data_IF_720924304487
#
_entry.id   IF_720924304487
#
_cell.length_a   1.000
_cell.length_b   1.000
_cell.length_c   1.000
_cell.angle_alpha   90.00
_cell.angle_beta   90.00
_cell.angle_gamma   90.00
#
_symmetry.space_group_name_H-M   'P 1'
#
loop_
_entity.id
_entity.type
_entity.pdbx_description
1 polymer ?
#
# COMPACT_ATOMS: atom_id res chain seq x y z
N UNK A 1 -26.63 10.62 -15.26
CA UNK A 1 -25.81 10.93 -14.30
C UNK A 1 -24.77 10.41 -13.13
N UNK A 2 -24.74 8.83 -13.21
CA UNK A 2 -24.38 7.98 -12.53
C UNK A 2 -22.74 7.25 -13.34
N UNK A 3 -22.36 8.71 -14.65
CA UNK A 3 -20.97 8.27 -15.05
C UNK A 3 -20.24 9.00 -14.32
N UNK A 4 -19.84 9.46 -13.80
CA UNK A 4 -18.96 10.42 -13.69
C UNK A 4 -18.20 9.44 -12.03
N UNK A 5 -18.84 8.93 -11.27
CA UNK A 5 -18.84 7.85 -10.10
C UNK A 5 -18.02 6.55 -10.87
N UNK A 6 -18.57 5.93 -11.93
CA UNK A 6 -18.69 5.03 -12.38
C UNK A 6 -17.21 5.48 -13.64
N UNK A 7 -17.03 6.01 -13.95
CA UNK A 7 -15.21 6.49 -14.22
C UNK A 7 -14.21 6.81 -13.57
N UNK A 8 -14.01 6.96 -12.74
CA UNK A 8 -13.39 7.13 -11.18
C UNK A 8 -12.56 5.53 -11.46
N UNK A 9 -10.50 6.06 -11.63
CA UNK A 9 -9.81 5.28 -11.37
C UNK A 9 -9.70 4.45 -9.95
N UNK A 10 -10.13 3.32 -9.49
CA UNK A 10 -9.56 2.84 -8.23
C UNK A 10 -9.04 1.50 -8.42
N UNK A 11 -7.82 1.06 -7.36
CA UNK A 11 -7.29 0.00 -7.20
C UNK A 11 -8.50 -1.21 -7.08
N UNK A 12 -8.56 -2.08 -7.59
CA UNK A 12 -9.39 -3.62 -7.72
C UNK A 12 -8.40 -4.65 -7.40
N UNK A 13 -9.20 -5.86 -6.69
CA UNK A 13 -8.00 -7.30 -5.98
C UNK A 13 -8.96 -7.84 -7.38
N UNK A 14 -7.96 -8.73 -8.37
CA UNK A 14 -8.48 -9.84 -8.96
C UNK A 14 -7.55 -11.23 -8.15
N UNK A 15 -8.48 -11.99 -7.83
CA UNK A 15 -8.15 -13.62 -7.96
C UNK A 15 -7.43 -14.15 -8.67
N UNK A 16 -6.69 -14.96 -8.65
CA UNK A 16 -6.23 -15.58 -9.61
C UNK A 16 -5.78 -17.07 -8.83
N UNK A 17 -5.48 -17.90 -10.35
CA UNK A 17 -5.13 -19.36 -9.47
C UNK A 17 -3.75 -19.27 -8.70
N UNK A 18 -3.23 -20.27 -7.63
CA UNK A 18 -1.84 -19.64 -7.28
C UNK A 18 -0.74 -20.35 -8.01
N UNK A 19 0.07 -19.26 -7.95
CA UNK A 19 1.19 -19.44 -9.06
C UNK A 19 1.28 -19.30 -10.39
N UNK A 20 -0.01 -18.21 -10.68
CA UNK A 20 -0.02 -17.53 -12.18
C UNK A 20 -0.55 -15.84 -12.38
N UNK A 21 0.03 -15.80 -10.83
CA UNK A 21 -0.05 -14.04 -10.64
C UNK A 21 1.09 -13.28 -11.72
N UNK A 22 2.23 -13.91 -11.96
CA UNK A 22 3.01 -13.27 -13.01
C UNK A 22 1.99 -13.58 -14.36
N UNK A 23 1.43 -14.60 -14.70
CA UNK A 23 1.40 -14.80 -15.88
C UNK A 23 0.18 -14.06 -16.06
N UNK A 24 -0.62 -13.91 -15.12
CA UNK A 24 -1.76 -12.70 -15.16
C UNK A 24 -1.47 -11.38 -15.39
N UNK A 25 -0.01 -11.04 -14.64
CA UNK A 25 0.26 -9.74 -15.22
C UNK A 25 0.78 -9.52 -16.48
N UNK A 26 1.49 -10.10 -17.01
CA UNK A 26 1.77 -9.93 -18.37
C UNK A 26 0.66 -9.83 -19.43
N UNK A 27 -0.26 -11.16 -19.10
CA UNK A 27 -1.37 -11.21 -20.16
C UNK A 27 -2.63 -9.88 -19.96
N UNK A 28 -2.47 -9.35 -19.17
CA UNK A 28 -3.08 -8.18 -18.65
C UNK A 28 -2.43 -7.01 -19.47
N UNK A 29 -1.14 -7.08 -19.43
CA UNK A 29 -0.12 -5.85 -20.13
C UNK A 29 -0.61 -5.76 -21.09
N UNK A 30 -0.41 -7.19 -21.96
CA UNK A 30 -0.78 -7.62 -23.24
C UNK A 30 -1.74 -7.13 -24.12
N UNK A 31 -3.05 -7.31 -23.08
CA UNK A 31 -4.31 -7.36 -23.61
C UNK A 31 -4.33 -5.28 -23.35
N UNK A 32 -3.77 -4.76 -22.54
CA UNK A 32 -3.93 -3.21 -22.65
C UNK A 32 -3.42 -2.90 -23.74
N UNK A 33 -2.06 -3.26 -24.05
CA UNK A 33 -1.73 -2.57 -25.44
C UNK A 33 -2.00 -3.14 -26.77
N UNK A 34 -2.87 -4.40 -26.90
CA UNK A 34 -3.23 -5.02 -28.39
C UNK A 34 -4.71 -4.84 -28.23
N UNK A 35 -5.80 -3.90 -27.02
CA UNK A 35 -6.86 -4.16 -26.85
C UNK A 35 -7.27 -2.35 -26.96
N UNK A 36 -5.85 -1.62 -26.54
CA UNK A 36 -6.43 -0.15 -26.49
C UNK A 36 -6.62 0.19 -25.29
N UNK A 37 -6.21 -0.25 -24.11
CA UNK A 37 -7.03 -0.17 -22.61
C UNK A 37 -6.13 0.58 -22.03
N UNK A 38 -5.06 1.44 -22.30
CA UNK A 38 -3.92 2.24 -21.52
C UNK A 38 -4.74 3.59 -21.07
N UNK A 39 -6.31 3.75 -21.46
CA UNK A 39 -6.75 4.97 -20.64
C UNK A 39 -7.98 4.24 -19.37
N UNK A 40 -8.25 2.83 -19.77
CA UNK A 40 -8.64 2.49 -18.70
C UNK A 40 -8.09 1.64 -17.63
N UNK A 41 -7.35 0.62 -18.02
CA UNK A 41 -6.34 -0.10 -17.43
C UNK A 41 -4.94 0.81 -17.04
N UNK A 42 -4.79 1.31 -15.84
CA UNK A 42 -3.41 2.17 -15.76
C UNK A 42 -2.27 1.45 -15.27
N UNK A 43 -2.27 0.18 -14.65
CA UNK A 43 -1.71 -0.38 -13.93
C UNK A 43 -1.72 -1.82 -13.06
N UNK A 44 -1.16 -2.38 -13.36
CA UNK A 44 -1.35 -4.16 -12.42
C UNK A 44 -0.13 -3.98 -11.80
N UNK A 45 -0.32 -4.93 -10.37
CA UNK A 45 1.26 -4.91 -9.53
C UNK A 45 0.52 -6.40 -8.92
N UNK A 46 1.54 -6.88 -8.68
CA UNK A 46 1.45 -8.26 -7.52
C UNK A 46 2.25 -7.61 -6.33
N UNK A 47 1.50 -8.09 -5.10
CA UNK A 47 1.86 -7.56 -3.80
C UNK A 47 2.68 -8.55 -3.60
N UNK A 48 4.00 -7.93 -3.64
CA UNK A 48 5.53 -8.73 -3.49
C UNK A 48 6.05 -8.19 -2.50
N UNK A 49 6.57 -8.90 -1.44
CA UNK A 49 7.91 -7.97 -0.29
C UNK A 49 9.40 -8.90 -0.99
N UNK A 50 10.39 -8.17 -0.83
CA UNK A 50 11.95 -8.17 -0.76
C UNK A 50 11.95 -8.45 0.32
N UNK A 51 12.91 -9.94 0.15
CA UNK A 51 13.10 -10.44 1.73
C UNK A 51 15.01 -10.80 1.62
N UNK A 52 15.56 -10.69 2.46
CA UNK A 52 17.18 -11.02 2.28
C UNK A 52 17.56 -12.29 3.06
N UNK A 53 17.88 -13.41 1.82
CA UNK A 53 17.71 -14.67 2.78
C UNK A 53 19.44 -14.88 2.68
N UNK A 54 19.89 -15.47 3.80
CA UNK A 54 21.20 -15.58 4.02
C UNK A 54 21.33 -17.20 4.21
N UNK A 55 21.78 -17.91 3.64
CA UNK A 55 22.03 -19.18 2.67
C UNK A 55 23.72 -19.58 2.48
N UNK A 56 24.46 -20.43 3.85
CA UNK A 56 25.87 -20.43 3.36
C UNK A 56 26.64 -19.06 3.29
N UNK A 57 26.15 -18.31 3.63
CA UNK A 57 27.05 -17.11 4.11
C UNK A 57 26.84 -16.32 2.58
N UNK A 58 25.81 -16.14 1.99
CA UNK A 58 25.42 -15.57 0.55
C UNK A 58 24.08 -15.42 0.98
N UNK A 59 24.29 -13.79 0.49
CA UNK A 59 22.82 -13.23 0.99
C UNK A 59 21.85 -12.85 -0.76
N UNK A 60 21.23 -13.52 -0.20
CA UNK A 60 19.71 -13.37 -1.45
C UNK A 60 19.23 -12.52 -1.45
N UNK A 61 18.60 -11.49 -2.15
CA UNK A 61 16.90 -11.28 -2.50
C UNK A 61 16.08 -12.19 -3.18
N UNK A 62 14.83 -12.19 -2.18
CA UNK A 62 14.01 -13.19 -2.76
C UNK A 62 12.92 -12.12 -2.71
N UNK A 63 11.63 -12.48 -3.37
CA UNK A 63 10.49 -11.88 -3.93
C UNK A 63 9.45 -12.61 -3.37
N UNK A 64 8.73 -12.41 -2.07
CA UNK A 64 7.81 -13.22 -1.43
C UNK A 64 6.76 -12.56 -1.74
N UNK A 65 5.41 -13.47 -2.08
CA UNK A 65 4.37 -13.06 -2.29
C UNK A 65 3.42 -12.84 -1.21
N UNK A 66 2.65 -11.49 -1.15
CA UNK A 66 1.94 -11.06 0.36
C UNK A 66 0.80 -11.62 0.66
N UNK A 67 0.23 -11.43 -0.83
CA UNK A 67 -1.31 -12.35 -0.99
C UNK A 67 -1.03 -13.27 -1.90
N UNK A 68 -0.93 -14.55 -1.95
CA UNK A 68 -0.78 -15.15 -3.12
C UNK A 68 -2.11 -15.36 -3.79
N UNK A 69 -2.28 -15.64 -4.90
CA UNK A 69 -3.47 -15.79 -6.03
C UNK A 69 -3.91 -14.60 -6.17
N UNK A 70 -3.31 -13.38 -5.75
CA UNK A 70 -3.93 -12.16 -5.61
C UNK A 70 -3.09 -11.03 -6.70
N UNK A 71 -3.45 -10.30 -7.34
CA UNK A 71 -3.21 -9.06 -8.31
C UNK A 71 -3.87 -8.23 -8.04
N UNK A 72 -3.25 -6.54 -8.49
CA UNK A 72 -3.98 -5.50 -7.95
C UNK A 72 -3.88 -4.70 -9.63
N UNK A 73 -4.81 -3.92 -9.61
CA UNK A 73 -5.22 -3.89 -10.88
C UNK A 73 -5.95 -2.20 -10.67
N UNK A 74 -5.21 -1.77 -10.89
CA UNK A 74 -5.70 0.09 -11.35
C UNK A 74 -6.63 0.39 -12.84
N UNK A 75 -7.66 0.48 -12.02
CA UNK A 75 -8.52 0.68 -13.78
C UNK A 75 -9.61 1.35 -13.03
N UNK A 76 -10.49 1.46 -14.12
CA UNK A 76 -11.82 2.78 -14.86
C UNK A 76 -12.81 0.91 -14.54
N UNK A 77 -13.68 0.61 -13.89
CA UNK A 77 -14.41 -0.58 -13.93
C UNK A 77 -15.92 0.10 -15.05
N UNK A 78 -15.85 -0.83 -15.95
CA UNK A 78 -17.19 -0.60 -16.98
C UNK A 78 -17.43 -2.29 -17.24
N UNK A 79 -18.19 -2.49 -17.95
CA UNK A 79 -18.84 -3.41 -18.59
C UNK A 79 -17.72 -4.25 -19.40
N UNK A 80 -16.81 -3.68 -20.26
CA UNK A 80 -15.73 -4.30 -20.97
C UNK A 80 -14.63 -4.17 -19.96
N UNK A 81 -13.75 -3.31 -19.54
CA UNK A 81 -12.40 -3.78 -18.86
C UNK A 81 -12.95 -4.46 -18.08
N UNK A 82 -13.70 -4.64 -17.12
CA UNK A 82 -14.76 -6.05 -16.10
C UNK A 82 -14.37 -7.40 -17.08
N UNK A 83 -15.07 -7.60 -18.59
CA UNK A 83 -15.08 -8.36 -19.21
C UNK A 83 -13.33 -9.17 -19.32
N UNK A 84 -13.08 -8.06 -20.12
CA UNK A 84 -11.87 -8.53 -20.71
C UNK A 84 -10.57 -8.96 -19.30
N UNK A 85 -10.45 -8.06 -18.22
CA UNK A 85 -9.52 -8.75 -16.96
C UNK A 85 -10.06 -10.34 -16.46
N UNK A 86 -11.48 -10.06 -16.15
CA UNK A 86 -12.17 -11.71 -16.15
C UNK A 86 -11.87 -12.56 -17.00
N UNK A 87 -11.90 -12.75 -18.21
CA UNK A 87 -11.40 -13.34 -19.34
C UNK A 87 -9.98 -13.82 -19.23
N UNK A 88 -9.18 -13.25 -18.61
CA UNK A 88 -7.31 -13.50 -18.52
C UNK A 88 -7.48 -14.50 -18.31
N UNK A 89 -6.36 -15.36 -18.83
CA UNK A 89 -6.06 -16.65 -18.72
C UNK A 89 -5.30 -16.66 -16.63
N UNK A 90 -5.89 -17.51 -15.95
CA UNK A 90 -5.11 -17.45 -14.80
C UNK A 90 -6.05 -16.51 -13.69
N UNK A 91 -6.79 -15.56 -14.33
CA UNK A 91 -7.71 -14.98 -13.77
C UNK A 91 -9.24 -15.55 -13.31
N UNK A 92 -10.02 -16.08 -11.82
CA UNK A 92 -10.77 -16.70 -11.25
C UNK A 92 -11.82 -15.29 -11.20
N UNK A 93 -11.77 -14.49 -11.17
CA UNK A 93 -12.56 -13.33 -10.89
C UNK A 93 -12.02 -12.22 -9.68
N UNK A 94 -12.90 -10.77 -9.60
CA UNK A 94 -12.81 -10.03 -9.05
C UNK A 94 -13.07 -10.40 -7.60
N UNK A 95 -12.48 -9.22 -6.39
CA UNK A 95 -12.87 -9.76 -5.36
C UNK A 95 -13.92 -8.65 -5.21
N UNK A 96 -15.19 -9.05 -4.63
CA UNK A 96 -16.34 -8.07 -4.48
C UNK A 96 -17.36 -9.06 -4.17
N UNK A 97 -18.39 -8.17 -4.05
CA UNK A 97 -20.05 -8.43 -4.17
C UNK A 97 -20.60 -8.97 -5.04
N UNK A 98 -20.89 -10.52 -4.99
CA UNK A 98 -21.34 -10.28 -6.49
C UNK A 98 -20.64 -10.41 -7.82
N UNK A 99 -21.51 -9.67 -8.25
CA UNK A 99 -20.88 -9.11 -9.71
C UNK A 99 -20.31 -8.48 -9.90
N UNK A 100 -20.41 -7.28 -8.84
CA UNK A 100 -19.93 -6.24 -8.66
C UNK A 100 -18.15 -5.96 -7.91
N UNK A 101 -17.06 -5.21 -8.74
CA UNK A 101 -15.83 -5.61 -8.06
C UNK A 101 -15.94 -4.62 -7.09
N UNK A 102 -15.49 -4.61 -5.84
CA UNK A 102 -15.38 -3.74 -5.06
C UNK A 102 -13.45 -3.00 -4.71
N UNK A 103 -13.88 -1.86 -5.34
CA UNK A 103 -12.69 -1.21 -5.19
C UNK A 103 -12.13 -0.98 -3.65
N UNK A 104 -10.55 -0.77 -3.62
CA UNK A 104 -9.55 -1.21 -2.23
C UNK A 104 -9.75 0.80 -1.96
N UNK A 105 -10.17 0.63 -0.72
CA UNK A 105 -9.95 1.71 0.30
C UNK A 105 -8.59 2.35 -0.02
N UNK A 106 -8.60 3.62 0.25
CA UNK A 106 -7.26 4.25 0.47
C UNK A 106 -6.73 3.48 2.08
N UNK A 107 -7.20 3.44 3.14
CA UNK A 107 -6.42 3.02 3.95
C UNK A 107 -6.21 0.90 3.60
N UNK A 108 -6.57 0.58 2.56
CA UNK A 108 -6.31 -0.83 1.99
C UNK A 108 -5.14 -1.02 1.63
N UNK A 109 -5.33 0.05 0.63
CA UNK A 109 -4.11 0.15 -0.88
C UNK A 109 -2.84 0.72 0.21
N UNK A 110 -2.66 1.69 0.94
CA UNK A 110 -1.77 1.97 1.67
C UNK A 110 -1.24 1.10 2.71
N UNK A 111 -2.04 -0.16 3.66
CA UNK A 111 -1.35 -1.22 3.87
C UNK A 111 -0.79 -1.99 2.76
N UNK A 112 -1.55 -2.37 1.44
CA UNK A 112 -0.46 -3.21 1.26
C UNK A 112 0.65 -2.69 0.78
N UNK A 113 0.41 -1.31 0.03
CA UNK A 113 2.07 -0.92 0.03
C UNK A 113 3.41 -0.84 0.77
N UNK A 114 2.78 -0.40 2.55
CA UNK A 114 3.50 -0.98 3.50
C UNK A 114 3.64 -2.13 3.69
N UNK A 115 3.42 -3.02 3.82
CA UNK A 115 3.47 -4.59 3.54
C UNK A 115 4.87 -5.01 2.10
N UNK A 116 4.58 -4.59 1.35
CA UNK A 116 5.09 -4.50 -0.02
C UNK A 116 6.77 -3.47 0.57
N UNK A 117 6.74 -3.00 1.25
CA UNK A 117 8.33 -2.09 1.75
C UNK A 117 7.70 -0.68 0.97
N UNK A 118 6.84 -0.54 -0.10
CA UNK A 118 6.82 0.84 -0.31
C UNK A 118 6.34 1.60 0.81
N UNK A 119 6.99 2.16 0.98
CA UNK A 119 7.22 3.23 2.18
C UNK A 119 6.80 4.31 1.88
N UNK A 120 5.73 5.30 2.30
CA UNK A 120 5.85 6.68 2.69
C UNK A 120 6.56 7.27 3.49
N UNK A 121 7.21 6.42 4.38
CA UNK A 121 7.87 6.77 5.47
C UNK A 121 9.61 6.51 5.25
N UNK A 122 9.63 6.42 4.02
CA UNK A 122 10.69 6.82 2.95
C UNK A 122 11.01 8.71 2.91
N UNK A 123 9.53 9.36 3.00
CA UNK A 123 9.51 10.58 3.18
C UNK A 123 9.90 11.37 4.41
N UNK A 124 9.46 10.34 5.22
CA UNK A 124 9.82 10.78 6.97
C UNK A 124 10.79 10.99 7.34
N UNK A 125 12.21 10.01 6.84
CA UNK A 125 13.05 10.21 7.29
C UNK A 125 13.86 11.56 7.09
N UNK A 126 13.27 12.28 5.96
CA UNK A 126 13.74 13.49 5.72
C UNK A 126 13.06 14.36 6.55
N UNK A 127 12.33 14.14 7.75
CA UNK A 127 12.19 14.98 8.98
C UNK A 127 13.39 14.56 9.73
N UNK A 128 14.24 15.86 9.88
CA UNK A 128 15.34 16.10 10.59
C UNK A 128 15.13 16.78 11.89
N UNK A 129 14.13 15.40 12.84
CA UNK A 129 13.66 15.56 14.17
C UNK A 129 14.92 15.55 15.00
N UNK A 130 15.56 16.47 15.78
CA UNK A 130 16.16 16.03 17.08
C UNK A 130 15.89 15.54 18.59
N UNK A 131 16.50 15.11 19.72
CA UNK A 131 16.07 14.84 20.85
C UNK A 131 15.74 15.88 21.19
N UNK A 132 14.89 16.48 22.59
CA UNK A 132 14.30 17.79 22.61
C UNK A 132 13.23 18.65 22.20
N UNK A 133 13.75 18.03 21.11
CA UNK A 133 12.28 18.96 19.86
C UNK A 133 10.76 18.53 20.16
N UNK A 134 10.28 19.87 19.96
CA UNK A 134 8.89 19.94 20.12
C UNK A 134 7.79 19.37 18.81
N UNK A 135 7.27 17.70 18.37
CA UNK A 135 6.37 18.06 17.68
C UNK A 135 4.87 17.61 17.59
N UNK A 136 4.29 18.10 16.55
CA UNK A 136 2.89 17.76 16.19
C UNK A 136 3.00 16.04 16.18
N UNK A 137 1.84 15.79 16.70
CA UNK A 137 1.58 14.72 16.35
C UNK A 137 0.30 14.46 15.60
N UNK A 138 -0.06 14.22 14.03
CA UNK A 138 -0.88 14.45 13.18
C UNK A 138 -1.48 13.03 12.76
N UNK A 139 -1.64 11.90 13.35
CA UNK A 139 -2.08 10.60 13.24
C UNK A 139 -2.47 9.92 14.20
N UNK A 140 -3.26 8.98 14.44
CA UNK A 140 -3.73 8.05 15.79
C UNK A 140 -3.99 8.82 16.88
N UNK A 141 -3.84 7.67 18.13
CA UNK A 141 -5.14 8.12 18.92
C UNK A 141 -4.18 9.30 19.65
N UNK A 142 -3.08 10.02 19.30
CA UNK A 142 -2.96 11.64 20.04
C UNK A 142 -2.86 12.53 19.01
N UNK A 143 -3.41 11.90 18.06
CA UNK A 143 -3.60 13.47 16.75
C UNK A 143 -3.99 14.48 17.44
N UNK A 144 -3.19 15.66 17.08
CA UNK A 144 -3.37 17.18 17.83
C UNK A 144 -2.56 17.02 19.26
N UNK A 145 -2.12 16.53 19.76
CA UNK A 145 -1.32 16.33 20.71
C UNK A 145 0.43 16.88 20.16
N UNK A 146 0.80 17.44 21.17
CA UNK A 146 2.43 18.54 21.11
C UNK A 146 3.11 17.21 22.11
N UNK A 147 4.35 16.73 21.28
CA UNK A 147 5.00 15.56 21.97
C UNK A 147 6.58 16.33 21.83
N UNK A 148 7.02 16.13 22.94
CA UNK A 148 8.19 16.09 23.21
C UNK A 148 9.25 14.64 23.07
N UNK A 149 10.24 14.81 21.79
CA UNK A 149 10.80 14.04 21.46
C UNK A 149 11.84 13.39 22.38
N UNK A 150 12.03 12.41 23.16
CA UNK A 150 12.86 11.52 24.08
C UNK A 150 14.19 11.06 23.80
N UNK A 151 13.46 10.31 22.33
CA UNK A 151 14.63 9.57 21.94
C UNK A 151 13.96 9.25 19.96
N UNK A 152 15.39 9.01 19.40
CA UNK A 152 15.03 8.97 17.77
C UNK A 152 15.69 7.44 17.53
N UNK A 153 15.10 7.09 16.45
CA UNK A 153 15.14 5.15 15.90
C UNK A 153 15.19 5.19 14.57
N UNK A 154 16.07 5.91 14.26
CA UNK A 154 16.07 6.43 12.56
C UNK A 154 16.11 4.46 11.83
N UNK A 155 16.47 3.73 12.44
CA UNK A 155 16.60 1.92 11.82
C UNK A 155 15.22 1.69 12.05
N UNK A 156 14.53 2.10 12.64
CA UNK A 156 13.03 1.44 12.73
C UNK A 156 12.07 2.04 12.29
N UNK A 157 12.74 3.52 11.97
CA UNK A 157 11.68 4.99 11.38
C UNK A 157 10.53 5.20 12.99
N UNK A 158 11.07 5.45 14.27
CA UNK A 158 10.07 5.04 15.10
C UNK A 158 11.04 6.52 16.18
N UNK A 159 10.07 6.99 16.54
CA UNK A 159 10.20 8.09 17.78
C UNK A 159 9.90 7.72 19.16
N UNK A 160 10.61 7.78 20.42
CA UNK A 160 9.93 8.22 21.65
C UNK A 160 9.70 9.13 22.01
N UNK A 161 8.34 9.78 22.61
CA UNK A 161 7.93 11.35 22.67
C UNK A 161 7.31 11.03 24.37
N UNK A 162 7.27 12.35 24.71
CA UNK A 162 6.29 12.66 25.93
C UNK A 162 5.43 13.61 25.40
N UNK A 163 4.22 13.07 25.90
CA UNK A 163 3.24 13.81 25.65
C UNK A 163 2.05 14.26 26.86
N UNK A 164 1.72 15.38 27.02
CA UNK A 164 1.20 15.69 28.33
C UNK A 164 -0.34 15.57 27.98
N UNK A 165 -0.77 14.67 28.50
CA UNK A 165 -2.15 13.84 29.06
C UNK A 165 -2.74 14.86 30.01
N UNK A 166 -3.57 15.43 30.46
CA UNK A 166 -3.84 15.60 31.38
C UNK A 166 -3.32 15.59 32.60
N UNK A 167 -2.08 16.57 32.36
CA UNK A 167 -1.43 16.92 33.18
C UNK A 167 -0.24 16.31 33.47
N UNK A 168 0.00 14.89 33.17
CA UNK A 168 0.98 13.82 33.17
C UNK A 168 1.90 13.70 31.77
N UNK A 169 2.83 13.51 32.15
CA UNK A 169 3.86 13.29 30.99
C UNK A 169 3.91 11.31 30.96
N UNK A 170 3.76 11.39 29.16
CA UNK A 170 3.47 9.96 29.25
C UNK A 170 4.45 9.52 28.27
N UNK A 171 5.03 8.62 28.28
CA UNK A 171 6.04 8.24 26.96
C UNK A 171 5.19 7.50 26.36
N UNK A 172 5.44 7.83 24.89
CA UNK A 172 4.44 7.02 23.20
C UNK A 172 5.54 7.25 22.24
N UNK A 173 5.45 5.67 22.06
CA UNK A 173 6.41 5.51 20.74
C UNK A 173 5.24 5.85 19.92
N UNK A 174 6.04 6.58 18.28
CA UNK A 174 5.45 6.82 17.60
C UNK A 174 5.85 6.52 16.44
N UNK A 175 5.41 6.09 15.26
CA UNK A 175 6.14 6.04 13.42
C UNK A 175 6.42 7.51 13.15
N UNK A 176 7.40 7.65 12.28
CA UNK A 176 7.98 8.86 12.01
C UNK A 176 7.02 9.60 11.13
N UNK A 177 5.80 9.38 10.56
CA UNK A 177 4.45 9.59 9.15
C UNK A 177 3.83 10.34 10.50
N UNK A 178 3.64 10.16 12.18
CA UNK A 178 2.72 10.09 12.75
C UNK A 178 2.86 11.91 13.29
N UNK A 179 4.27 12.38 13.10
CA UNK A 179 4.47 13.50 13.79
C UNK A 179 5.12 14.15 12.91
N UNK A 180 4.98 15.64 13.00
CA UNK A 180 5.10 16.71 12.27
C UNK A 180 6.00 17.83 12.91
N UNK A 181 7.15 18.34 12.39
CA UNK A 181 8.02 19.30 12.81
C UNK A 181 6.94 20.65 12.83
N UNK A 182 7.19 21.31 14.14
CA UNK A 182 6.58 22.55 14.90
C UNK A 182 6.82 23.46 13.91
#
# INVERSE_FOLDING_TARGET
MGSEKESARHWYVVHTYSGYENKVLESLKQKVQSMGLENEIFDVIIPEKEEVEKKDGVEKVIKRKIFPGYVLVNMIVNEKTWYDVRNTDGVTGFVGSGTKPIPLTEDEYENILREMGVEKTKVVHDIDVEVGETVKICSGPFENFAAKVVSVDDEKGKIKALVDMFGRETNVELDFYQVEKN
#
